data_IF_663543261001
#
_entry.id   IF_663543261001
#
_cell.length_a   1.000
_cell.length_b   1.000
_cell.length_c   1.000
_cell.angle_alpha   90.00
_cell.angle_beta   90.00
_cell.angle_gamma   90.00
#
_symmetry.space_group_name_H-M   'P 1'
#
loop_
_entity.id
_entity.type
_entity.pdbx_description
1 polymer ?
#
# COMPACT_ATOMS: atom_id res chain seq x y z
N UNK A 1 2.87 12.70 18.04
CA UNK A 1 1.43 12.98 17.39
C UNK A 1 1.44 11.74 16.60
N UNK A 2 0.32 10.84 16.46
CA UNK A 2 -0.18 9.79 15.61
C UNK A 2 -0.53 10.08 14.16
N UNK A 3 0.04 10.56 13.44
CA UNK A 3 -0.54 11.54 12.08
C UNK A 3 -0.68 10.33 10.98
N UNK A 4 -0.39 8.69 11.21
CA UNK A 4 -1.47 7.86 10.85
C UNK A 4 -2.63 7.60 11.32
N UNK A 5 -3.14 8.44 12.26
CA UNK A 5 -3.95 8.26 12.77
C UNK A 5 -5.14 9.69 12.50
N UNK A 6 -4.68 10.17 11.53
CA UNK A 6 -4.82 12.03 11.35
C UNK A 6 -5.78 12.19 10.28
N UNK A 7 -7.11 12.86 10.64
CA UNK A 7 -8.19 13.01 9.68
C UNK A 7 -7.20 14.08 8.41
N UNK A 8 -7.81 13.88 7.09
CA UNK A 8 -7.24 15.28 6.11
C UNK A 8 -7.76 16.43 6.51
N UNK A 9 -6.42 17.09 6.01
CA UNK A 9 -6.43 18.71 6.29
C UNK A 9 -7.31 19.15 5.45
N UNK A 10 -7.24 18.84 4.45
CA UNK A 10 -8.34 19.88 3.22
C UNK A 10 -9.33 18.58 3.04
N UNK A 11 -10.32 19.19 2.30
CA UNK A 11 -11.57 18.01 1.29
C UNK A 11 -10.84 17.93 -0.05
N UNK A 12 -11.65 16.66 0.09
CA UNK A 12 -10.68 16.02 -1.58
C UNK A 12 -12.05 16.67 -2.49
N UNK A 13 -11.55 17.80 -3.79
CA UNK A 13 -12.62 18.27 -4.15
C UNK A 13 -13.47 17.56 -5.77
N UNK A 14 -14.43 17.96 -5.19
CA UNK A 14 -15.07 16.89 -6.12
C UNK A 14 -16.35 17.90 -6.94
N UNK A 15 -15.90 17.48 -7.97
CA UNK A 15 -16.70 18.60 -8.95
C UNK A 15 -17.01 17.83 -10.88
N UNK A 16 -17.82 18.08 -11.43
CA UNK A 16 -18.57 17.84 -12.51
C UNK A 16 -17.58 17.99 -13.51
N UNK A 17 -17.00 17.57 -14.38
CA UNK A 17 -15.89 17.54 -15.44
C UNK A 17 -14.20 17.46 -14.85
N UNK A 18 -14.14 17.47 -13.67
CA UNK A 18 -12.77 16.50 -13.06
C UNK A 18 -11.86 15.66 -13.55
N UNK A 19 -10.71 16.00 -13.65
CA UNK A 19 -9.75 14.86 -14.22
C UNK A 19 -9.80 13.94 -13.17
N UNK A 20 -9.35 14.35 -12.22
CA UNK A 20 -8.93 13.12 -11.23
C UNK A 20 -10.07 12.55 -10.88
N UNK A 21 -9.87 11.48 -9.94
CA UNK A 21 -10.94 10.53 -9.19
C UNK A 21 -10.97 10.24 -7.59
N UNK A 22 -11.20 11.56 -6.88
CA UNK A 22 -11.46 11.14 -5.63
C UNK A 22 -11.94 9.94 -4.87
N UNK A 23 -11.70 9.35 -4.11
CA UNK A 23 -12.19 8.31 -3.50
C UNK A 23 -11.72 8.01 -2.16
N UNK A 24 -12.13 6.47 -1.24
CA UNK A 24 -11.64 6.16 -0.31
C UNK A 24 -11.33 4.92 -0.87
N UNK A 25 -10.12 4.33 0.23
CA UNK A 25 -9.69 3.17 0.08
C UNK A 25 -10.09 2.51 1.36
N UNK A 26 -10.86 1.94 1.41
CA UNK A 26 -10.64 0.74 2.95
C UNK A 26 -9.44 0.90 2.95
N UNK A 27 -8.74 0.40 4.02
CA UNK A 27 -7.35 0.11 4.61
C UNK A 27 -7.86 -1.19 5.59
N UNK A 28 -7.42 -2.48 5.30
CA UNK A 28 -7.17 -3.91 5.94
C UNK A 28 -6.17 -3.71 7.26
N UNK A 29 -5.61 -3.18 6.80
CA UNK A 29 -4.14 -2.37 8.17
C UNK A 29 -4.62 -1.80 9.30
N UNK A 30 -5.82 -0.62 8.76
CA UNK A 30 -6.38 -0.16 9.79
C UNK A 30 -7.71 -0.19 10.28
N UNK A 31 -8.48 -0.91 9.50
CA UNK A 31 -9.58 -1.02 9.45
C UNK A 31 -10.77 0.15 9.23
N UNK A 32 -9.85 1.20 8.64
CA UNK A 32 -10.58 2.63 8.45
C UNK A 32 -10.46 3.18 6.89
N UNK A 33 -10.94 3.84 6.51
CA UNK A 33 -11.00 4.83 5.38
C UNK A 33 -9.82 5.79 5.11
N UNK A 34 -9.34 5.48 4.03
CA UNK A 34 -8.05 6.41 3.64
C UNK A 34 -8.33 7.21 2.37
N UNK A 35 -8.06 8.57 2.39
CA UNK A 35 -8.57 9.55 1.00
C UNK A 35 -7.31 9.37 -0.21
N UNK A 36 -8.03 9.40 -1.06
CA UNK A 36 -7.30 9.70 -2.21
C UNK A 36 -7.50 10.55 -3.74
N UNK A 37 -6.91 11.40 -4.18
CA UNK A 37 -7.51 11.93 -5.31
C UNK A 37 -7.25 11.83 -6.79
N UNK A 38 -6.66 10.79 -6.82
CA UNK A 38 -6.36 10.23 -8.09
C UNK A 38 -5.83 9.02 -8.24
N UNK A 39 -6.02 7.63 -9.04
CA UNK A 39 -6.05 6.70 -9.28
C UNK A 39 -4.39 6.05 -8.88
N UNK A 40 -3.31 6.85 -9.61
CA UNK A 40 -2.08 6.88 -9.08
C UNK A 40 -1.85 6.58 -7.29
N UNK A 41 -2.22 7.65 -6.42
CA UNK A 41 -2.67 8.02 -5.18
C UNK A 41 -3.55 6.67 -4.42
N UNK A 42 -4.10 6.33 -4.97
CA UNK A 42 -4.97 5.09 -4.62
C UNK A 42 -4.38 3.57 -4.69
N UNK A 43 -3.34 3.85 -5.97
CA UNK A 43 -2.32 2.54 -6.24
C UNK A 43 -1.13 2.76 -5.16
N UNK A 44 -0.76 3.51 -4.81
CA UNK A 44 0.22 3.79 -3.43
C UNK A 44 -0.43 3.40 -2.09
N UNK A 45 -1.75 3.81 -1.80
CA UNK A 45 -2.42 3.91 -0.67
C UNK A 45 -2.63 2.07 -0.58
N UNK A 46 -3.17 1.48 -1.49
CA UNK A 46 -2.97 -0.02 -1.67
C UNK A 46 -1.74 -0.44 -1.56
N UNK A 47 -0.60 -0.34 -1.81
CA UNK A 47 1.13 -0.69 -1.97
C UNK A 47 1.01 -0.34 -0.08
N UNK A 48 0.59 0.57 0.48
CA UNK A 48 1.11 0.79 1.75
C UNK A 48 -0.17 -0.19 2.55
N UNK A 49 -0.80 -0.61 2.02
CA UNK A 49 -2.07 -1.62 2.97
C UNK A 49 -1.33 -2.89 2.89
N UNK A 50 -0.83 -3.31 1.81
CA UNK A 50 -0.58 -4.81 0.97
C UNK A 50 1.24 -4.76 2.03
N UNK A 51 2.32 -3.89 2.62
CA UNK A 51 2.84 -3.92 3.20
C UNK A 51 3.17 -4.29 4.73
N UNK A 52 3.90 -5.55 5.00
CA UNK A 52 3.60 -5.84 6.31
C UNK A 52 4.37 -4.41 7.24
N UNK A 53 5.59 -4.17 7.00
CA UNK A 53 6.22 -3.13 7.75
C UNK A 53 4.94 -1.76 8.03
N UNK A 54 4.41 -2.02 7.43
CA UNK A 54 3.38 -0.67 7.68
C UNK A 54 2.11 -1.17 8.50
N UNK A 55 2.10 -0.22 9.89
CA UNK A 55 1.71 -0.51 10.80
C UNK A 55 0.10 0.62 10.87
N UNK A 56 0.18 1.46 10.00
CA UNK A 56 -0.80 2.57 9.94
C UNK A 56 -0.28 3.57 9.22
N UNK A 57 -1.53 4.09 8.05
CA UNK A 57 -1.58 5.17 7.08
C UNK A 57 -2.58 6.19 7.22
N UNK A 58 -2.46 7.72 6.60
CA UNK A 58 -3.15 8.72 6.79
C UNK A 58 -3.27 9.18 5.29
N UNK A 59 -4.50 9.69 4.99
CA UNK A 59 -3.81 10.87 3.25
C UNK A 59 -4.13 11.93 4.21
N UNK A 60 -3.29 12.90 3.78
CA UNK A 60 -3.43 14.98 3.62
C UNK A 60 -3.51 14.82 5.20
N UNK A 61 -2.51 14.25 6.50
CA UNK A 61 -2.30 14.42 7.50
C UNK A 61 -2.09 15.43 8.43
N UNK A 62 -1.02 16.18 7.57
CA UNK A 62 -0.70 18.05 8.24
C UNK A 62 -0.35 18.84 7.24
N UNK A 63 -0.45 20.17 7.55
CA UNK A 63 0.42 20.98 6.47
C UNK A 63 1.63 21.42 7.00
N UNK A 64 2.29 21.36 6.15
CA UNK A 64 3.95 21.82 6.19
C UNK A 64 4.36 23.30 5.66
N UNK A 65 4.12 24.27 6.57
CA UNK A 65 4.58 25.74 6.52
C UNK A 65 5.86 25.80 6.29
N UNK A 66 6.50 26.58 5.11
CA UNK A 66 7.52 27.31 5.33
C UNK A 66 7.47 28.57 4.30
N UNK A 67 8.97 28.95 4.92
CA UNK A 67 9.03 30.30 4.05
C UNK A 67 10.34 29.89 2.54
N UNK A 68 9.20 29.97 2.08
CA UNK A 68 10.24 29.61 0.32
C UNK A 68 10.94 31.03 -0.40
N UNK A 69 10.90 31.09 -1.51
CA UNK A 69 11.66 32.15 -2.16
C UNK A 69 10.43 33.10 -2.46
N UNK A 70 9.22 32.47 -2.40
CA UNK A 70 8.05 33.41 -3.02
C UNK A 70 7.11 33.84 -2.02
N UNK A 71 7.63 33.77 -0.98
CA UNK A 71 7.00 33.92 0.57
C UNK A 71 6.40 32.78 1.27
N UNK A 72 5.57 33.07 2.05
CA UNK A 72 5.14 32.26 2.68
C UNK A 72 4.07 31.19 1.87
N UNK A 73 4.74 29.73 1.87
CA UNK A 73 3.99 28.33 1.31
C UNK A 73 3.61 27.63 2.21
N UNK A 74 2.82 26.25 1.54
CA UNK A 74 2.36 25.33 2.63
C UNK A 74 2.01 24.26 1.50
N UNK A 75 2.33 22.75 1.97
CA UNK A 75 1.68 21.79 1.52
C UNK A 75 1.29 20.75 2.09
N UNK A 76 0.42 20.04 1.91
CA UNK A 76 -0.19 18.76 2.28
C UNK A 76 0.39 17.50 1.86
N UNK A 77 0.93 16.56 2.38
CA UNK A 77 2.14 15.49 1.31
C UNK A 77 0.45 14.13 1.32
N UNK A 78 0.73 13.53 0.31
CA UNK A 78 -0.26 12.89 0.09
C UNK A 78 -1.40 11.60 1.21
N UNK A 79 0.67 11.49 1.75
CA UNK A 79 0.43 10.07 2.78
C UNK A 79 1.46 10.79 3.71
N UNK A 80 1.15 9.66 4.75
CA UNK A 80 1.87 9.01 5.87
C UNK A 80 1.68 7.98 5.93
N UNK A 81 2.94 7.27 6.31
CA UNK A 81 2.79 5.93 6.82
C UNK A 81 3.70 5.42 8.23
N UNK A 82 3.29 4.78 9.09
CA UNK A 82 3.67 4.69 9.95
C UNK A 82 4.55 3.11 10.21
N UNK A 83 5.57 2.71 10.50
CA UNK A 83 6.24 1.15 10.29
C UNK A 83 5.93 0.92 11.78
N UNK A 84 6.19 -0.50 11.51
CA UNK A 84 6.13 -1.12 13.20
C UNK A 84 7.44 -0.88 14.10
N UNK A 85 8.83 -0.83 13.43
CA UNK A 85 9.78 0.09 13.89
C UNK A 85 9.41 1.30 15.05
N UNK A 86 8.38 1.74 14.37
CA UNK A 86 8.10 3.32 14.70
C UNK A 86 8.48 4.26 14.00
N UNK A 87 8.85 4.04 12.78
CA UNK A 87 9.63 5.40 11.84
C UNK A 87 8.93 5.55 11.26
N UNK A 88 8.44 6.71 10.87
CA UNK A 88 7.15 7.69 9.88
C UNK A 88 8.21 7.75 8.42
N UNK A 89 7.10 7.82 7.46
CA UNK A 89 7.91 7.78 6.21
C UNK A 89 6.40 8.93 5.47
N UNK A 90 6.79 9.58 5.04
CA UNK A 90 5.82 10.78 4.55
C UNK A 90 6.08 10.55 2.80
N UNK A 91 5.09 10.32 1.93
CA UNK A 91 5.06 10.14 0.80
C UNK A 91 4.24 11.32 -0.47
N UNK A 92 4.73 11.56 -1.27
CA UNK A 92 4.09 12.55 -2.38
C UNK A 92 4.17 11.73 -3.62
N UNK A 93 2.87 11.60 -3.94
CA UNK A 93 2.65 10.78 -5.01
C UNK A 93 2.39 12.35 -6.53
N UNK A 94 3.47 11.92 -7.51
CA UNK A 94 3.82 12.35 -8.38
C UNK A 94 4.59 11.17 -9.62
N UNK A 95 3.90 10.96 -10.92
CA UNK A 95 4.09 10.82 -12.06
C UNK A 95 5.34 11.33 -12.43
N UNK A 96 6.50 10.63 -13.00
CA UNK A 96 7.49 11.50 -13.28
C UNK A 96 7.31 12.45 -14.51
N UNK A 97 6.49 12.45 -15.01
CA UNK A 97 6.68 12.89 -16.91
C UNK A 97 5.53 14.17 -15.80
N UNK A 98 4.99 14.52 -14.58
CA UNK A 98 4.12 15.00 -14.25
C UNK A 98 5.01 15.92 -13.18
N UNK A 99 6.46 15.57 -12.78
CA UNK A 99 6.93 16.66 -12.11
C UNK A 99 7.66 17.92 -12.93
N UNK A 100 7.67 19.35 -12.23
CA UNK A 100 8.02 20.22 -12.26
C UNK A 100 8.72 20.93 -11.78
N UNK A 101 9.78 21.86 -11.87
CA UNK A 101 10.69 22.36 -11.15
C UNK A 101 10.49 23.29 -10.25
N UNK A 102 9.23 23.75 -10.25
CA UNK A 102 8.64 24.07 -8.61
C UNK A 102 8.64 23.31 -7.79
N UNK A 103 8.52 21.88 -8.28
CA UNK A 103 8.27 20.56 -7.22
C UNK A 103 9.59 20.27 -6.41
N UNK A 104 10.55 20.83 -6.83
CA UNK A 104 11.31 20.31 -6.34
C UNK A 104 11.89 21.73 -5.02
N UNK A 105 11.28 22.53 -5.00
CA UNK A 105 11.25 23.24 -3.37
C UNK A 105 10.22 22.57 -2.49
N UNK A 106 9.12 22.12 -3.06
CA UNK A 106 8.33 21.75 -1.97
C UNK A 106 8.71 20.12 -1.56
N UNK A 107 9.05 19.50 -2.23
CA UNK A 107 10.24 18.50 -1.90
C UNK A 107 11.48 18.43 -0.77
N UNK A 108 12.07 19.09 -1.99
CA UNK A 108 13.60 19.24 -0.54
C UNK A 108 12.77 20.11 0.89
N UNK A 109 11.75 20.92 1.00
CA UNK A 109 11.22 21.46 2.44
C UNK A 109 10.48 20.08 2.96
N UNK A 110 10.06 19.25 2.26
CA UNK A 110 9.55 18.15 3.04
C UNK A 110 10.81 17.04 3.64
N UNK A 111 11.46 17.04 2.17
CA UNK A 111 12.61 16.00 2.99
C UNK A 111 13.74 16.45 4.23
N UNK A 112 13.52 17.56 4.22
CA UNK A 112 14.32 18.83 5.64
C UNK A 112 13.31 18.39 6.60
N UNK A 113 12.42 18.56 6.44
CA UNK A 113 11.57 18.73 7.84
C UNK A 113 11.16 16.95 8.62
N UNK A 114 11.14 16.47 7.50
CA UNK A 114 11.23 14.84 7.63
C UNK A 114 12.82 14.46 8.50
N UNK A 115 13.54 15.03 8.30
CA UNK A 115 14.98 14.76 8.23
C UNK A 115 15.21 15.55 9.82
N UNK A 116 14.59 16.29 10.45
CA UNK A 116 14.44 17.40 11.97
C UNK A 116 13.54 16.35 12.86
N UNK A 117 12.51 15.64 12.43
CA UNK A 117 11.91 14.80 13.45
C UNK A 117 12.16 13.65 12.88
N UNK A 118 13.43 12.50 12.33
CA UNK A 118 13.87 11.59 12.13
C UNK A 118 12.82 10.79 11.81
N UNK A 119 12.26 11.11 10.37
CA UNK A 119 11.29 10.77 9.42
C UNK A 119 11.98 10.23 7.88
N UNK A 120 11.39 9.57 7.06
CA UNK A 120 12.17 9.32 5.41
C UNK A 120 10.79 10.20 4.85
N UNK A 121 11.20 11.04 3.75
CA UNK A 121 10.31 11.71 2.99
C UNK A 121 10.58 10.94 1.70
N UNK A 122 9.71 10.21 0.72
CA UNK A 122 9.80 9.70 -0.85
C UNK A 122 8.50 10.41 -2.13
N UNK A 123 9.35 10.71 -2.98
CA UNK A 123 8.48 11.24 -3.77
C UNK A 123 8.36 10.15 -4.47
N UNK A 124 6.86 9.48 -5.06
CA UNK A 124 6.78 8.25 -5.85
C UNK A 124 6.23 8.49 -7.04
N UNK A 125 6.31 7.57 -7.76
CA UNK A 125 5.76 7.70 -9.39
C UNK A 125 5.06 6.61 -9.59
N UNK A 126 4.70 6.47 -11.06
CA UNK A 126 4.07 5.11 -11.34
C UNK A 126 4.57 3.81 -11.28
N UNK A 127 3.70 3.16 -10.49
CA UNK A 127 4.19 1.70 -10.35
C UNK A 127 4.29 0.40 -11.81
N UNK A 128 5.44 -0.37 -11.56
CA UNK A 128 5.88 -0.91 -12.40
C UNK A 128 4.55 -1.88 -12.36
N UNK A 129 4.01 -2.43 -14.29
CA UNK A 129 2.58 -2.52 -14.51
C UNK A 129 2.38 -3.98 -14.08
N UNK A 130 3.35 -4.74 -13.64
CA UNK A 130 3.28 -6.02 -13.04
C UNK A 130 2.78 -6.05 -11.77
N UNK A 131 3.61 -5.24 -11.29
CA UNK A 131 3.12 -5.67 -9.55
C UNK A 131 2.05 -4.75 -9.15
N UNK A 132 1.33 -3.37 -10.09
CA UNK A 132 0.43 -2.97 -9.64
C UNK A 132 -0.73 -3.63 -10.02
N UNK A 133 -0.89 -4.60 -11.28
CA UNK A 133 -1.88 -6.02 -11.63
C UNK A 133 -1.78 -6.58 -10.90
N UNK A 134 -0.98 -7.52 -10.19
CA UNK A 134 -0.64 -8.27 -8.64
C UNK A 134 -1.56 -7.83 -7.82
N UNK A 135 -0.70 -6.51 -7.48
CA UNK A 135 -1.53 -6.11 -5.87
C UNK A 135 -2.88 -5.76 -6.09
N UNK A 136 -3.23 -4.97 -7.02
CA UNK A 136 -5.01 -4.76 -7.57
C UNK A 136 -5.90 -5.97 -7.34
N UNK A 137 -5.17 -7.01 -8.09
CA UNK A 137 -6.05 -8.34 -7.81
C UNK A 137 -6.00 -9.04 -6.43
N UNK A 138 -4.90 -9.06 -5.75
CA UNK A 138 -4.51 -9.73 -4.42
C UNK A 138 -5.34 -8.45 -3.44
N UNK A 139 -5.63 -7.52 -3.41
CA UNK A 139 -6.50 -6.38 -2.61
C UNK A 139 -7.80 -6.70 -3.07
N UNK A 140 -8.28 -7.85 -4.26
CA UNK A 140 -9.77 -7.86 -3.96
C UNK A 140 -9.87 -8.88 -2.47
N UNK A 141 -9.02 -9.43 -2.26
CA UNK A 141 -9.32 -10.77 -0.85
C UNK A 141 -8.39 -9.89 0.31
N UNK A 142 -8.04 -8.38 0.57
CA UNK A 142 -7.82 -8.05 1.60
C UNK A 142 -8.65 -7.74 3.20
N UNK A 143 -9.84 -8.16 2.91
CA UNK A 143 -10.70 -8.25 3.88
C UNK A 143 -10.67 -9.39 4.32
N UNK A 144 -10.85 -9.43 5.88
CA UNK A 144 -10.75 -10.75 6.95
C UNK A 144 -11.64 -11.40 6.83
N UNK A 145 -12.77 -11.11 6.14
CA UNK A 145 -13.78 -12.22 5.84
C UNK A 145 -13.50 -13.53 4.75
N UNK A 146 -12.03 -13.20 3.89
CA UNK A 146 -11.23 -13.94 3.01
C UNK A 146 -10.89 -14.78 3.54
N UNK A 147 -9.95 -14.43 4.56
CA UNK A 147 -9.28 -15.57 5.17
C UNK A 147 -10.20 -16.25 6.76
N UNK A 148 -11.58 -16.39 6.97
CA UNK A 148 -12.50 -16.20 7.76
C UNK A 148 -11.94 -18.32 7.93
N UNK A 149 -11.71 -18.99 6.99
CA UNK A 149 -11.92 -20.46 6.74
C UNK A 149 -10.62 -21.14 7.21
N UNK A 150 -10.27 -21.01 9.17
CA UNK A 150 -9.35 -21.43 9.34
C UNK A 150 -8.45 -22.89 9.33
N UNK A 151 -9.48 -23.78 8.53
CA UNK A 151 -9.10 -25.48 8.25
C UNK A 151 -8.53 -24.96 7.24
N UNK A 152 -8.91 -24.20 6.02
CA UNK A 152 -8.06 -23.97 5.13
C UNK A 152 -6.59 -23.97 4.96
N UNK A 153 -6.89 -22.08 5.87
CA UNK A 153 -5.51 -21.37 6.32
C UNK A 153 -4.40 -22.18 6.22
N UNK A 154 -4.79 -23.02 7.31
CA UNK A 154 -3.70 -24.16 8.53
C UNK A 154 -3.79 -24.86 7.72
N UNK A 155 -4.33 -25.95 6.50
CA UNK A 155 -3.63 -26.87 5.43
C UNK A 155 -3.03 -26.20 4.08
N UNK A 156 -3.00 -25.09 3.87
CA UNK A 156 -2.39 -24.31 2.71
C UNK A 156 -1.02 -23.89 3.27
N UNK A 157 -0.77 -23.56 4.45
CA UNK A 157 0.82 -23.14 4.83
C UNK A 157 1.19 -24.43 5.36
N UNK A 158 0.74 -25.34 5.91
CA UNK A 158 1.26 -26.96 5.64
C UNK A 158 1.91 -27.23 3.94
N UNK A 159 0.98 -26.86 3.03
CA UNK A 159 1.01 -27.23 1.33
C UNK A 159 2.46 -26.95 1.40
N UNK A 160 2.32 -25.23 1.26
CA UNK A 160 3.15 -24.28 0.96
C UNK A 160 4.29 -24.06 1.89
N UNK A 161 4.41 -24.82 3.40
CA UNK A 161 6.18 -25.14 4.03
C UNK A 161 7.15 -25.57 2.90
N UNK A 162 6.63 -25.89 1.39
CA UNK A 162 7.90 -26.19 0.50
C UNK A 162 7.27 -25.36 -1.12
N UNK A 163 7.99 -24.59 -1.44
CA UNK A 163 7.88 -23.56 -2.49
C UNK A 163 6.77 -24.57 -3.73
N UNK A 164 5.62 -24.45 -4.25
CA UNK A 164 5.54 -25.10 -5.68
C UNK A 164 4.37 -24.12 -5.89
N UNK A 165 4.09 -24.81 -7.26
CA UNK A 165 2.84 -23.74 -7.79
C UNK A 165 1.80 -23.79 -7.54
N UNK A 166 1.05 -22.51 -7.45
CA UNK A 166 -0.39 -22.06 -7.01
C UNK A 166 -1.26 -22.86 -6.96
N UNK A 167 -1.80 -23.58 -8.38
CA UNK A 167 -2.51 -24.41 -8.65
C UNK A 167 -2.43 -25.43 -7.70
N UNK A 168 -1.59 -26.11 -8.35
CA UNK A 168 -0.72 -27.81 -7.36
C UNK A 168 -0.99 -27.52 -5.72
N UNK A 169 -0.33 -26.29 -5.11
CA UNK A 169 -1.03 -26.51 -3.82
C UNK A 169 -2.58 -26.01 -3.20
N UNK A 170 -3.35 -25.23 -4.22
CA UNK A 170 -4.27 -25.20 -3.78
C UNK A 170 -5.08 -26.58 -4.56
N UNK A 171 -5.12 -27.23 -5.07
CA UNK A 171 -6.02 -28.45 -5.09
C UNK A 171 -5.67 -29.69 -4.17
N UNK A 172 -4.13 -29.21 -4.03
CA UNK A 172 -3.73 -30.71 -2.56
C UNK A 172 -4.74 -30.38 -1.53
N UNK A 173 -5.03 -28.72 -1.59
CA UNK A 173 -6.30 -28.69 0.06
C UNK A 173 -7.73 -29.54 -0.50
N UNK A 174 -8.09 -28.80 -1.56
CA UNK A 174 -9.73 -29.16 -1.95
C UNK A 174 -10.15 -28.45 -3.07
N UNK A 175 -11.04 -28.59 -3.31
CA UNK A 175 -11.78 -27.65 -4.74
C UNK A 175 -10.77 -25.82 -4.80
N UNK A 176 -10.33 -26.19 -5.97
CA UNK A 176 -9.58 -24.88 -6.02
C UNK A 176 -10.24 -23.48 -5.90
N UNK A 177 -11.05 -23.80 -6.50
CA UNK A 177 -12.16 -22.73 -6.65
C UNK A 177 -12.78 -21.87 -5.17
N UNK A 178 -12.72 -23.28 -3.64
CA UNK A 178 -12.97 -22.58 -2.81
C UNK A 178 -11.73 -22.40 -2.01
N UNK A 179 -10.53 -22.73 -2.39
CA UNK A 179 -9.61 -22.51 -2.03
C UNK A 179 -8.98 -21.06 -1.88
N UNK A 180 -8.85 -20.66 -3.16
CA UNK A 180 -8.55 -19.49 -3.76
C UNK A 180 -8.61 -18.38 -2.66
N UNK A 181 -10.42 -17.73 -2.66
CA UNK A 181 -10.31 -17.19 -1.92
C UNK A 181 -8.84 -16.48 -0.25
N UNK A 182 -8.86 -17.70 0.41
CA UNK A 182 -8.08 -17.72 1.47
C UNK A 182 -6.85 -18.15 0.72
N UNK A 183 -6.36 -18.58 -0.17
CA UNK A 183 -5.11 -18.57 -0.70
C UNK A 183 -4.56 -17.02 -1.32
N UNK A 184 -5.57 -16.32 -1.90
CA UNK A 184 -5.05 -15.09 -2.02
C UNK A 184 -4.94 -14.09 -0.81
N UNK A 185 -6.15 -14.50 -0.02
CA UNK A 185 -6.03 -13.85 1.56
C UNK A 185 -4.39 -13.84 1.92
N UNK A 186 -3.74 -14.98 2.06
CA UNK A 186 -2.86 -15.36 2.69
C UNK A 186 -1.49 -14.09 2.25
N UNK A 187 -1.31 -14.63 0.54
CA UNK A 187 -0.64 -13.60 0.14
C UNK A 187 -0.69 -12.10 0.44
N UNK A 188 -2.48 -11.49 0.33
CA UNK A 188 -2.54 -10.57 0.52
C UNK A 188 -1.54 -10.33 1.94
N UNK A 189 -1.73 -11.00 3.29
CA UNK A 189 -1.22 -10.91 4.35
C UNK A 189 0.21 -10.66 4.98
N UNK A 190 0.69 -11.49 3.51
CA UNK A 190 2.15 -11.56 3.27
C UNK A 190 2.34 -12.84 4.19
N UNK A 191 1.28 -13.56 4.54
CA UNK A 191 1.48 -15.22 5.26
C UNK A 191 2.38 -15.91 4.71
N UNK A 192 1.79 -16.49 2.71
CA UNK A 192 2.72 -16.91 1.93
C UNK A 192 3.00 -15.65 0.94
N UNK A 193 3.59 -15.91 0.15
CA UNK A 193 4.52 -15.37 -0.91
C UNK A 193 4.58 -15.68 -1.92
N UNK A 194 4.71 -15.08 -2.73
CA UNK A 194 5.09 -15.02 -4.70
C UNK A 194 5.78 -13.65 -5.06
N UNK A 195 6.69 -14.42 -6.35
CA UNK A 195 7.45 -13.33 -7.03
C UNK A 195 5.79 -12.50 -7.70
N UNK A 196 6.03 -10.94 -7.09
CA UNK A 196 4.72 -10.27 -7.63
C UNK A 196 5.35 -9.20 -9.01
N UNK A 197 6.34 -9.44 -8.86
CA UNK A 197 7.28 -8.09 -10.00
C UNK A 197 7.41 -8.32 -11.18
N UNK A 198 7.92 -9.84 -11.23
CA UNK A 198 8.48 -10.54 -12.49
C UNK A 198 7.93 -11.07 -13.51
N UNK A 199 6.46 -11.05 -12.93
CA UNK A 199 5.42 -12.02 -14.08
C UNK A 199 3.95 -11.66 -13.25
N UNK A 200 2.97 -11.71 -14.07
CA UNK A 200 1.21 -11.60 -13.25
C UNK A 200 1.20 -13.11 -12.62
N UNK A 201 0.72 -12.62 -11.67
CA UNK A 201 0.04 -14.20 -10.56
C UNK A 201 -0.65 -15.03 -11.61
N UNK A 202 0.07 -16.46 -11.57
CA UNK A 202 -1.25 -17.11 -12.24
C UNK A 202 -1.16 -18.47 -11.50
N UNK A 203 -1.64 -19.33 -12.04
CA UNK A 203 -1.95 -20.57 -12.05
C UNK A 203 -0.52 -21.73 -11.34
N UNK A 204 0.74 -21.01 -12.86
CA UNK A 204 2.22 -21.25 -12.42
C UNK A 204 2.98 -21.00 -11.28
N UNK A 205 2.34 -19.93 -10.51
CA UNK A 205 3.17 -19.03 -9.97
C UNK A 205 3.73 -19.73 -8.79
N UNK A 206 5.21 -19.83 -8.64
CA UNK A 206 5.70 -20.39 -7.07
C UNK A 206 5.24 -19.74 -5.93
N UNK A 207 4.57 -20.35 -5.20
CA UNK A 207 4.06 -19.62 -3.65
C UNK A 207 4.65 -20.81 -2.75
N UNK A 208 5.32 -19.70 -1.80
CA UNK A 208 6.05 -20.33 -0.78
C UNK A 208 5.36 -19.59 0.89
N UNK A 209 5.65 -20.17 2.29
CA UNK A 209 5.47 -19.97 3.06
C UNK A 209 6.28 -18.62 3.04
N UNK A 210 6.40 -17.46 3.83
CA UNK A 210 6.98 -16.40 4.39
C UNK A 210 8.24 -16.97 4.93
N UNK A 211 9.36 -16.46 5.08
CA UNK A 211 10.71 -16.92 6.29
C UNK A 211 9.85 -16.08 7.50
N UNK A 212 9.78 -16.64 8.40
CA UNK A 212 9.27 -16.18 9.51
C UNK A 212 11.07 -15.42 9.99
N UNK A 213 10.71 -14.17 10.20
CA UNK A 213 11.96 -12.98 10.37
C UNK A 213 11.31 -13.00 11.69
N UNK A 214 12.04 -13.41 13.09
CA UNK A 214 12.08 -12.78 14.57
C UNK A 214 12.38 -11.37 14.29
N UNK A 215 11.12 -10.45 14.69
CA UNK A 215 11.39 -8.85 14.88
C UNK A 215 12.22 -8.94 16.30
#
# INVERSE_FOLDING_TARGET
>A
MAFEDALPVRSFPSYRGQRNFPGWWWSSTTGRHVGHESWLERDHAMLLDFDPEVVGFASQPFWLHWLGERGSTRHAPDFFARRGDGTGVVLDVRADDRVKPEDAEVFAAMARACEVVGWSFQRVGTLAPVLAANVRWLSRYRHPRCGRREDVAARLLEVFATPRPLWDGAAAVADTLVVLPVLDHLLWRRVLVADLVSAPLGSSSVVCRAAWSPG
#
